data_IF_179314204711
#
_entry.id   IF_179314204711
#
_cell.length_a   1.000
_cell.length_b   1.000
_cell.length_c   1.000
_cell.angle_alpha   90.00
_cell.angle_beta   90.00
_cell.angle_gamma   90.00
#
_symmetry.space_group_name_H-M   'P 1'
#
loop_
_entity.id
_entity.type
_entity.pdbx_description
1 polymer ?
#
# COMPACT_ATOMS: atom_id res chain seq x y z
N UNK A 1 -5.32 5.34 3.39
CA UNK A 1 -4.51 5.36 2.06
C UNK A 1 -4.36 6.18 1.38
N UNK A 2 -5.55 6.84 0.75
CA UNK A 2 -5.77 7.95 0.31
C UNK A 2 -4.19 9.10 0.42
N UNK A 3 -4.62 9.27 1.44
CA UNK A 3 -4.04 10.49 1.92
C UNK A 3 -2.27 10.31 2.26
N UNK A 4 -2.14 8.99 2.26
CA UNK A 4 -0.59 8.77 1.88
C UNK A 4 -0.22 8.55 0.59
N UNK A 5 -1.35 8.37 -0.58
CA UNK A 5 -1.05 8.30 -1.97
C UNK A 5 -0.40 9.81 -2.42
N UNK A 6 -1.30 10.85 -2.19
CA UNK A 6 -1.74 11.95 -2.01
C UNK A 6 -0.25 12.91 -1.75
N UNK A 7 0.51 12.44 -0.06
CA UNK A 7 1.61 12.85 0.65
C UNK A 7 3.06 12.22 -0.60
N UNK A 8 2.75 11.09 -1.16
CA UNK A 8 3.93 10.66 -1.98
C UNK A 8 3.62 11.53 -3.48
N UNK A 9 2.69 11.46 -4.11
CA UNK A 9 2.22 12.41 -5.15
C UNK A 9 2.79 13.52 -5.13
N UNK A 10 2.96 13.92 -3.93
CA UNK A 10 3.53 15.62 -3.75
C UNK A 10 5.24 15.54 -3.29
N UNK A 11 5.43 14.44 -3.53
CA UNK A 11 7.15 14.14 -3.28
C UNK A 11 7.26 13.40 -4.44
N UNK A 12 6.79 13.75 -5.82
CA UNK A 12 7.21 13.75 -7.08
C UNK A 12 6.21 11.84 -7.44
N UNK A 13 6.10 11.03 -6.73
CA UNK A 13 6.00 9.96 -7.40
C UNK A 13 4.69 10.04 -8.02
N UNK A 14 3.91 9.14 -9.42
CA UNK A 14 3.01 8.81 -10.12
C UNK A 14 2.22 8.16 -9.04
N UNK A 15 1.10 7.72 -9.50
CA UNK A 15 -0.36 7.35 -8.78
C UNK A 15 0.44 5.86 -8.58
N UNK A 16 0.80 4.96 -9.79
CA UNK A 16 1.24 3.85 -10.22
C UNK A 16 2.39 3.50 -9.28
N UNK A 17 3.74 4.56 -9.31
CA UNK A 17 4.44 4.28 -7.91
C UNK A 17 4.16 4.17 -6.99
N UNK A 18 3.18 5.39 -6.00
CA UNK A 18 2.82 5.69 -4.70
C UNK A 18 2.22 4.13 -4.33
N UNK A 19 1.36 3.78 -5.26
CA UNK A 19 0.87 2.45 -5.02
C UNK A 19 1.65 1.24 -4.84
N UNK A 20 2.82 1.14 -5.82
CA UNK A 20 3.96 0.01 -5.37
C UNK A 20 4.59 0.34 -4.38
N UNK A 21 4.96 1.48 -4.05
CA UNK A 21 5.95 2.04 -3.00
C UNK A 21 5.22 1.71 -1.59
N UNK A 22 3.82 1.70 -1.88
CA UNK A 22 3.23 1.35 -0.92
C UNK A 22 3.34 -0.33 -0.36
N UNK A 23 3.11 -0.91 -1.51
CA UNK A 23 3.57 -2.56 -1.32
C UNK A 23 4.76 -2.81 -0.87
N UNK A 24 5.50 -2.21 -1.18
CA UNK A 24 7.04 -2.37 -0.83
C UNK A 24 7.38 -2.41 0.28
N UNK A 25 6.38 -1.13 1.11
CA UNK A 25 6.58 -1.15 2.46
C UNK A 25 5.67 -2.14 3.88
N UNK A 26 4.77 -2.40 2.96
CA UNK A 26 3.91 -3.86 3.10
C UNK A 26 4.91 -4.69 3.86
N UNK A 27 5.13 -5.44 2.06
CA UNK A 27 5.95 -6.45 2.59
C UNK A 27 6.66 -6.25 3.15
N UNK A 28 7.96 -5.23 3.50
CA UNK A 28 9.35 -4.82 3.74
C UNK A 28 8.22 -4.82 5.48
N UNK A 29 7.27 -4.32 6.25
CA UNK A 29 7.45 -3.98 7.21
C UNK A 29 7.08 -5.60 8.26
N UNK A 30 6.22 -6.78 7.07
CA UNK A 30 5.75 -7.67 7.50
C UNK A 30 6.98 -8.60 7.73
N UNK A 31 8.47 -8.06 6.84
CA UNK A 31 9.24 -9.42 7.11
C UNK A 31 10.17 -8.71 8.60
N UNK A 32 10.64 -7.91 8.74
CA UNK A 32 10.99 -6.92 9.73
C UNK A 32 10.00 -7.18 10.75
N UNK A 33 8.65 -6.74 10.66
CA UNK A 33 8.33 -7.14 12.13
C UNK A 33 6.93 -8.48 11.89
N UNK A 34 7.30 -9.80 11.86
CA UNK A 34 6.56 -10.78 11.57
C UNK A 34 5.25 -11.00 12.78
N UNK A 35 5.66 -10.55 13.85
CA UNK A 35 4.56 -10.83 14.87
C UNK A 35 3.31 -10.05 14.66
N UNK A 36 3.56 -9.16 13.92
CA UNK A 36 2.41 -7.68 13.76
C UNK A 36 1.73 -8.18 12.24
N UNK A 37 2.43 -8.98 11.78
CA UNK A 37 1.90 -9.08 10.08
C UNK A 37 0.84 -9.46 9.99
N UNK A 38 -0.16 -10.27 10.48
CA UNK A 38 -1.82 -10.23 10.25
C UNK A 38 -2.31 -8.67 10.51
N UNK A 39 -1.81 -7.92 11.72
CA UNK A 39 -2.40 -6.36 12.24
C UNK A 39 -1.90 -5.71 10.60
N UNK A 40 -0.93 -5.78 10.45
CA UNK A 40 -0.42 -5.01 9.24
C UNK A 40 -1.52 -5.41 7.62
N UNK A 41 -1.69 -6.62 7.70
CA UNK A 41 -2.78 -7.18 6.77
C UNK A 41 -4.26 -6.55 6.63
N UNK A 42 -4.97 -6.76 8.18
CA UNK A 42 -5.79 -6.33 8.40
C UNK A 42 -6.11 -4.52 8.32
N UNK A 43 -4.80 -3.81 8.31
CA UNK A 43 -4.69 -2.49 8.09
C UNK A 43 -4.56 -1.89 6.45
N UNK A 44 -4.14 -2.87 6.07
CA UNK A 44 -3.74 -2.79 4.41
C UNK A 44 -5.16 -2.64 3.64
N UNK A 45 -5.85 -4.20 4.22
CA UNK A 45 -7.28 -4.44 3.79
C UNK A 45 -8.32 -3.70 3.92
N UNK A 46 -8.02 -2.64 5.28
CA UNK A 46 -9.28 -1.62 5.39
C UNK A 46 -9.02 -0.68 4.91
N UNK A 47 -7.50 -0.29 4.79
CA UNK A 47 -7.60 1.49 4.32
C UNK A 47 -6.33 1.17 2.70
N UNK A 48 -5.91 0.39 2.66
CA UNK A 48 -5.11 0.41 1.36
C UNK A 48 -6.24 0.70 0.30
N UNK A 49 -5.35 0.88 -1.15
CA UNK A 49 -6.11 0.57 -2.83
C UNK A 49 -7.24 -0.87 -2.79
N UNK A 50 -8.09 -0.15 -3.25
CA UNK A 50 -9.15 -1.24 -3.35
C UNK A 50 -8.64 -1.72 -4.87
N UNK A 51 -8.22 -2.80 -5.11
CA UNK A 51 -7.96 -3.63 -6.24
C UNK A 51 -9.70 -3.14 -7.13
N UNK A 52 -9.78 -2.40 -7.72
CA UNK A 52 -10.98 -2.05 -8.58
C UNK A 52 -10.49 -1.98 -10.17
N UNK A 53 -9.24 -2.45 -10.82
CA UNK A 53 -8.90 -2.35 -12.11
C UNK A 53 -8.13 -3.32 -12.62
N UNK A 54 -7.78 -4.78 -11.57
CA UNK A 54 -7.40 -5.65 -11.95
C UNK A 54 -8.33 -6.63 -13.10
N UNK A 55 -9.43 -6.40 -13.21
CA UNK A 55 -10.08 -7.80 -13.30
C UNK A 55 -11.59 -7.16 -14.38
N UNK A 56 -10.28 -7.05 -15.33
CA UNK A 56 -10.37 -6.61 -17.16
C UNK A 56 -9.46 -7.33 -18.10
N UNK A 57 -9.95 -8.78 -18.60
CA UNK A 57 -9.77 -9.48 -20.15
C UNK A 57 -10.72 -8.82 -20.88
#
# INVERSE_FOLDING_TARGET
MKDLIEKLKAEGLTEEQALRAIEVIKNFAKEKLPLFGGVIDKMFAKYGPKEEDDFMP
#
